data_IF_030167255106
#
_entry.id   IF_030167255106
#
_cell.length_a   1.000
_cell.length_b   1.000
_cell.length_c   1.000
_cell.angle_alpha   90.00
_cell.angle_beta   90.00
_cell.angle_gamma   90.00
#
_symmetry.space_group_name_H-M   'P 1'
#
loop_
_entity.id
_entity.type
_entity.pdbx_description
1 polymer ?
#
# COMPACT_ATOMS: atom_id res chain seq x y z
N UNK A 1 -8.32 -3.71 -5.32
CA UNK A 1 -8.75 -3.74 -3.80
C UNK A 1 -10.49 -3.66 -3.95
N UNK A 2 -10.52 -2.80 -4.69
CA UNK A 2 -12.48 -2.64 -4.59
C UNK A 2 -12.97 -3.66 -4.75
N UNK A 3 -12.09 -5.03 -5.97
CA UNK A 3 -12.88 -5.86 -6.40
C UNK A 3 -12.98 -6.52 -4.80
N UNK A 4 -11.79 -6.64 -4.53
CA UNK A 4 -12.04 -7.99 -3.09
C UNK A 4 -12.64 -7.22 -1.82
N UNK A 5 -12.56 -6.22 -2.16
CA UNK A 5 -13.28 -5.64 -0.36
C UNK A 5 -15.15 -6.08 -0.80
N UNK A 6 -15.24 -6.23 -2.50
CA UNK A 6 -17.21 -6.47 -2.73
C UNK A 6 -16.86 -7.97 -2.12
N UNK A 7 -16.29 -8.90 -2.74
CA UNK A 7 -16.07 -10.19 -2.30
C UNK A 7 -16.19 -10.97 -0.92
N UNK A 8 -15.20 -9.91 0.05
CA UNK A 8 -15.24 -10.09 1.64
C UNK A 8 -15.03 -8.56 2.00
N UNK A 9 -15.47 -7.51 2.48
CA UNK A 9 -15.35 -6.62 3.05
C UNK A 9 -14.88 -6.75 4.63
N UNK A 10 -14.55 -8.36 5.25
CA UNK A 10 -13.81 -8.32 6.31
C UNK A 10 -11.99 -8.78 6.17
N UNK A 11 -11.84 -9.43 5.09
CA UNK A 11 -10.70 -9.68 4.92
C UNK A 11 -9.81 -8.61 4.65
N UNK A 12 -8.85 -8.61 5.19
CA UNK A 12 -7.64 -8.03 5.29
C UNK A 12 -7.23 -8.33 4.15
N UNK A 13 -6.48 -6.66 3.28
CA UNK A 13 -5.69 -6.54 2.05
C UNK A 13 -4.14 -6.59 2.46
N UNK A 14 -3.18 -7.01 1.91
CA UNK A 14 -1.80 -7.22 1.45
C UNK A 14 -1.35 -6.66 0.11
N UNK A 15 -0.31 -5.14 0.06
CA UNK A 15 -0.26 -5.07 -0.62
C UNK A 15 1.39 -4.67 -0.60
N UNK A 16 1.84 -5.58 -1.83
CA UNK A 16 3.64 -6.04 -1.89
C UNK A 16 3.98 -4.48 -2.70
N UNK A 17 5.11 -4.08 -2.31
CA UNK A 17 4.78 -2.58 -3.18
C UNK A 17 6.87 -2.71 -2.99
N UNK A 18 7.50 -2.91 -4.19
CA UNK A 18 8.75 -2.73 -4.99
C UNK A 18 8.78 -1.62 -6.32
N UNK A 19 8.88 -0.56 -5.37
CA UNK A 19 9.06 0.49 -6.79
C UNK A 19 9.62 1.64 -6.69
N UNK A 20 10.30 1.69 -7.27
CA UNK A 20 10.90 3.38 -7.22
C UNK A 20 10.20 4.57 -7.13
N UNK A 21 8.66 4.44 -7.52
CA UNK A 21 8.04 5.61 -7.47
C UNK A 21 7.39 5.94 -8.88
N UNK A 22 6.93 7.24 -9.39
CA UNK A 22 6.45 7.49 -10.65
C UNK A 22 5.50 8.31 -10.37
N UNK A 23 4.19 8.45 -11.30
CA UNK A 23 3.40 9.66 -11.10
C UNK A 23 2.33 9.85 -10.00
N UNK A 24 2.50 10.97 -9.88
CA UNK A 24 1.92 11.42 -8.40
C UNK A 24 -0.18 11.22 -8.72
N UNK A 25 -0.33 11.82 -9.70
CA UNK A 25 -1.94 11.54 -9.88
C UNK A 25 -2.19 10.27 -9.97
N UNK A 26 -1.60 8.94 -10.27
CA UNK A 26 -1.82 7.58 -10.06
C UNK A 26 -1.56 7.26 -8.79
N UNK A 27 -0.74 7.52 -8.33
CA UNK A 27 -0.43 7.32 -6.60
C UNK A 27 -1.09 7.98 -6.05
N UNK A 28 -1.78 9.10 -5.99
CA UNK A 28 -3.25 9.24 -4.75
C UNK A 28 -4.06 8.47 -5.03
N UNK A 29 -4.54 8.32 -6.71
CA UNK A 29 -5.79 7.12 -6.86
C UNK A 29 -5.60 6.30 -5.85
N UNK A 30 -4.58 5.57 -6.35
CA UNK A 30 -3.92 4.56 -5.44
C UNK A 30 -4.62 4.71 -3.77
N UNK A 31 -3.77 5.66 -3.61
CA UNK A 31 -3.79 6.17 -2.12
C UNK A 31 -5.51 6.28 -1.69
N UNK A 32 -6.16 7.06 -2.26
CA UNK A 32 -7.53 7.06 -2.15
C UNK A 32 -8.45 5.87 -2.13
N UNK A 33 -8.19 4.85 -3.01
CA UNK A 33 -8.68 3.53 -2.90
C UNK A 33 -8.25 2.73 -1.68
N UNK A 34 -7.44 3.01 -1.17
CA UNK A 34 -6.51 2.36 0.12
C UNK A 34 -8.03 2.70 0.92
N UNK A 35 -8.37 4.22 1.10
CA UNK A 35 -8.79 4.92 2.07
C UNK A 35 -10.07 4.64 2.54
N UNK A 36 -10.34 4.10 0.56
CA UNK A 36 -12.09 4.13 0.82
C UNK A 36 -12.66 2.66 0.91
N UNK A 37 -11.72 1.85 0.65
CA UNK A 37 -12.02 0.44 0.72
C UNK A 37 -11.87 -0.16 2.47
N UNK A 38 -13.41 -0.82 2.53
CA UNK A 38 -13.54 -1.65 4.16
C UNK A 38 -12.44 -2.06 4.95
N UNK A 39 -12.00 -3.34 4.28
CA UNK A 39 -11.06 -3.22 5.00
C UNK A 39 -9.48 -2.78 4.75
N UNK A 40 -8.92 -3.11 6.36
CA UNK A 40 -7.27 -2.84 5.95
C UNK A 40 -6.40 -3.14 5.84
N UNK A 41 -6.16 -2.24 5.13
CA UNK A 41 -4.60 -2.67 4.05
C UNK A 41 -3.38 -2.43 4.40
N UNK A 42 -3.26 -4.07 4.47
CA UNK A 42 -1.34 -4.40 4.62
C UNK A 42 -0.58 -4.26 3.68
N UNK A 43 0.73 -2.99 4.34
CA UNK A 43 1.24 -2.54 3.22
C UNK A 43 2.87 -3.69 3.44
N UNK A 44 3.38 -4.19 2.91
CA UNK A 44 4.67 -4.82 2.80
C UNK A 44 6.15 -4.24 1.92
N UNK A 45 6.98 -3.88 2.49
CA UNK A 45 7.78 -3.00 1.50
C UNK A 45 8.90 -4.83 1.27
N UNK A 46 8.80 -4.95 -0.04
CA UNK A 46 10.01 -6.36 -0.51
C UNK A 46 11.36 -5.88 -0.59
N UNK A 47 11.51 -5.19 -1.24
CA UNK A 47 12.75 -4.21 -1.77
C UNK A 47 13.12 -2.70 -1.95
N UNK A 48 12.59 -1.79 -2.52
CA UNK A 48 12.72 -0.36 -2.65
C UNK A 48 11.15 -0.23 -2.87
N UNK A 49 10.94 1.25 -1.82
CA UNK A 49 9.92 1.80 -1.87
C UNK A 49 10.34 3.46 -1.88
N UNK A 50 10.31 4.15 -2.49
CA UNK A 50 10.79 5.60 -2.81
C UNK A 50 9.50 6.33 -3.72
N UNK A 51 9.93 7.91 -3.12
CA UNK A 51 9.14 8.73 -4.07
C UNK A 51 7.38 7.88 -3.65
N UNK A 52 6.53 8.33 -4.67
CA UNK A 52 5.18 7.41 -4.84
C UNK A 52 5.10 6.12 -3.62
N UNK A 53 6.16 5.59 -4.27
CA UNK A 53 5.77 3.83 -3.89
C UNK A 53 6.13 4.30 -1.87
N UNK A 54 6.97 4.53 -1.59
CA UNK A 54 6.81 5.24 0.01
C UNK A 54 5.95 6.25 0.61
N UNK A 55 4.98 7.16 -0.41
CA UNK A 55 3.76 7.55 0.13
C UNK A 55 2.97 6.07 0.12
N UNK A 56 2.59 5.62 -0.60
CA UNK A 56 1.28 4.42 -0.98
C UNK A 56 1.85 3.37 0.51
N UNK A 57 3.54 3.03 0.46
CA UNK A 57 3.74 2.34 1.75
C UNK A 57 3.47 2.87 2.87
N UNK A 58 3.82 4.13 3.64
CA UNK A 58 2.82 4.80 4.75
C UNK A 58 1.46 5.24 4.61
N UNK A 59 0.85 4.67 3.47
CA UNK A 59 -0.79 4.85 3.35
C UNK A 59 -1.40 3.58 3.79
N UNK A 60 -0.86 2.27 4.38
CA UNK A 60 -1.55 1.21 5.04
C UNK A 60 -1.90 1.73 6.37
N UNK A 61 -2.65 0.67 6.94
CA UNK A 61 -3.03 0.85 8.33
C UNK A 61 -1.79 0.79 9.22
N UNK A 62 -2.46 1.62 10.25
CA UNK A 62 -1.45 1.84 11.13
C UNK A 62 -0.95 0.89 11.82
N UNK A 63 -0.02 0.76 12.51
CA UNK A 63 0.72 -0.59 12.64
C UNK A 63 0.53 -2.14 12.13
N UNK A 64 0.42 -2.17 10.46
CA UNK A 64 -0.04 -2.58 9.20
C UNK A 64 1.42 -2.87 8.37
N UNK A 65 2.53 -2.08 8.88
CA UNK A 65 3.03 -1.48 7.41
C UNK A 65 4.27 -1.99 7.84
N UNK A 66 4.75 -3.00 6.85
CA UNK A 66 6.13 -3.72 7.03
C UNK A 66 6.76 -3.65 5.93
N UNK A 67 8.42 -3.90 6.20
CA UNK A 67 8.95 -4.14 5.45
C UNK A 67 10.17 -5.55 5.59
N UNK A 68 10.97 -5.97 4.28
CA UNK A 68 11.90 -6.79 4.75
C UNK A 68 13.63 -5.89 5.48
N UNK A 69 14.30 -7.11 5.94
CA UNK A 69 15.31 -6.25 6.73
C UNK A 69 16.62 -5.31 5.42
N UNK A 70 16.29 -6.02 4.37
CA UNK A 70 17.07 -5.41 3.30
C UNK A 70 16.02 -3.83 2.42
N UNK A 71 15.14 -3.67 2.95
CA UNK A 71 14.25 -3.63 1.93
C UNK A 71 14.51 -1.47 2.36
N UNK A 72 14.85 -1.06 1.21
CA UNK A 72 15.31 0.56 1.35
C UNK A 72 13.95 1.30 1.15
N UNK A 73 13.77 2.11 1.97
CA UNK A 73 12.74 3.32 2.69
C UNK A 73 13.30 4.31 2.18
N UNK A 74 12.74 5.50 1.68
CA UNK A 74 13.29 6.63 1.09
C UNK A 74 12.25 7.57 1.22
#
# INVERSE_FOLDING_TARGET
MVYLSIEDETKELYLFINSSGGWVIPGVAIYDTMQFVRPDVNTVCMGLAASMGSFILVGGEITKRLAFPHAWRQ
#
